data_IF_049004634142
#
_entry.id   IF_049004634142
#
_cell.length_a   1.000
_cell.length_b   1.000
_cell.length_c   1.000
_cell.angle_alpha   90.00
_cell.angle_beta   90.00
_cell.angle_gamma   90.00
#
_symmetry.space_group_name_H-M   'P 1'
#
loop_
_entity.id
_entity.type
_entity.pdbx_description
1 polymer ?
#
# COMPACT_ATOMS: atom_id res chain seq x y z
N UNK A 1 -4.57 -5.88 -64.89
CA UNK A 1 -3.09 -5.56 -63.65
C UNK A 1 -4.32 -5.09 -62.28
N UNK A 2 -4.56 -5.75 -61.14
CA UNK A 2 -5.53 -5.46 -59.80
C UNK A 2 -4.25 -5.61 -59.07
N UNK A 3 -4.47 -3.64 -58.73
CA UNK A 3 -3.79 -3.61 -57.36
C UNK A 3 -4.70 -4.31 -56.21
N UNK A 4 -4.48 -4.99 -55.15
CA UNK A 4 -4.97 -5.31 -54.15
C UNK A 4 -4.27 -4.48 -53.00
N UNK A 5 -5.41 -3.37 -52.71
CA UNK A 5 -5.17 -2.41 -51.15
C UNK A 5 -4.94 -3.55 -50.24
N UNK A 6 -4.09 -3.62 -49.23
CA UNK A 6 -4.14 -4.07 -47.88
C UNK A 6 -4.49 -3.14 -46.90
N UNK A 7 -5.58 -3.06 -46.55
CA UNK A 7 -6.43 -2.55 -45.13
C UNK A 7 -5.31 -2.77 -44.33
N UNK A 8 -4.86 -1.85 -43.40
CA UNK A 8 -4.16 -2.01 -42.26
C UNK A 8 -5.11 -1.75 -41.07
N UNK A 9 -5.43 -2.66 -40.60
CA UNK A 9 -6.41 -3.16 -39.13
C UNK A 9 -5.49 -2.70 -38.02
N UNK A 10 -6.11 -1.24 -37.78
CA UNK A 10 -5.37 -0.65 -36.40
C UNK A 10 -6.46 -1.89 -35.28
N UNK A 11 -5.31 -1.81 -34.63
CA UNK A 11 -6.24 -2.62 -33.35
C UNK A 11 -7.43 -1.62 -32.98
N UNK A 12 -8.45 -2.26 -32.08
CA UNK A 12 -9.20 -1.03 -31.77
C UNK A 12 -9.30 -0.42 -30.57
N UNK A 13 -8.73 0.97 -30.75
CA UNK A 13 -8.23 1.37 -29.60
C UNK A 13 -9.22 1.15 -28.37
N UNK A 14 -8.55 0.75 -27.17
CA UNK A 14 -9.27 0.44 -26.14
C UNK A 14 -9.56 1.64 -25.72
N UNK A 15 -10.79 2.44 -25.81
CA UNK A 15 -11.28 3.46 -25.31
C UNK A 15 -11.56 3.24 -23.57
N UNK A 16 -10.88 4.16 -22.76
CA UNK A 16 -11.54 4.27 -21.73
C UNK A 16 -12.59 4.30 -21.22
N UNK A 17 -13.23 3.42 -20.24
CA UNK A 17 -14.00 3.44 -19.81
C UNK A 17 -14.93 5.10 -19.56
N UNK A 18 -15.59 5.90 -20.06
CA UNK A 18 -15.67 6.78 -19.91
C UNK A 18 -15.81 7.50 -18.64
N UNK A 19 -15.40 8.93 -18.40
CA UNK A 19 -15.91 9.32 -16.89
C UNK A 19 -16.87 8.62 -16.01
N UNK A 20 -17.36 8.25 -15.40
CA UNK A 20 -18.22 7.96 -14.18
C UNK A 20 -19.11 8.69 -14.05
N UNK A 21 -20.23 8.41 -14.75
CA UNK A 21 -21.23 9.50 -14.53
C UNK A 21 -21.43 10.13 -13.06
N UNK A 22 -21.81 11.51 -13.15
CA UNK A 22 -21.70 12.38 -12.26
C UNK A 22 -22.43 11.61 -11.11
N UNK A 23 -22.30 11.16 -9.48
CA UNK A 23 -22.93 10.78 -8.67
C UNK A 23 -22.84 9.13 -8.77
N UNK A 24 -22.67 8.42 -9.66
CA UNK A 24 -21.91 6.84 -9.36
C UNK A 24 -21.11 6.92 -8.60
N UNK A 25 -21.42 6.65 -7.13
CA UNK A 25 -20.31 6.29 -6.04
C UNK A 25 -19.87 5.05 -6.39
N UNK A 26 -18.69 4.44 -6.26
CA UNK A 26 -18.48 2.65 -6.29
C UNK A 26 -18.83 2.38 -5.10
N UNK A 27 -19.19 1.22 -5.23
CA UNK A 27 -19.58 0.29 -3.75
C UNK A 27 -18.17 0.12 -3.01
N UNK A 28 -17.79 0.52 -1.73
CA UNK A 28 -16.81 0.74 -0.99
C UNK A 28 -16.47 -0.20 -0.53
N UNK A 29 -16.97 -1.26 -0.21
CA UNK A 29 -16.68 -2.90 0.25
C UNK A 29 -17.68 -3.72 -0.35
N UNK A 30 -16.62 -5.24 -0.73
CA UNK A 30 -17.84 -6.50 -0.86
C UNK A 30 -18.13 -7.15 0.29
N UNK A 31 -19.15 -7.07 0.52
CA UNK A 31 -20.24 -7.55 1.54
C UNK A 31 -20.93 -6.53 2.21
N UNK A 32 -20.81 -5.50 2.17
CA UNK A 32 -21.57 -4.71 2.35
C UNK A 32 -22.94 -4.64 2.17
N UNK A 33 -24.22 -4.87 3.41
CA UNK A 33 -25.10 -4.75 3.33
C UNK A 33 -25.92 -3.93 2.86
N UNK A 34 -25.20 -2.50 3.77
CA UNK A 34 -25.72 -1.07 3.48
C UNK A 34 -26.39 -0.83 1.71
N UNK A 35 -27.57 -0.73 2.00
CA UNK A 35 -28.66 -0.07 0.77
C UNK A 35 -28.28 1.75 1.06
N UNK A 36 -27.54 2.11 2.38
CA UNK A 36 -27.83 3.76 2.65
C UNK A 36 -26.25 4.30 2.27
N UNK A 37 -26.91 5.37 1.38
CA UNK A 37 -25.54 5.95 0.77
C UNK A 37 -25.11 6.54 1.72
N UNK A 38 -24.96 7.15 3.01
CA UNK A 38 -24.39 7.86 3.90
C UNK A 38 -23.74 7.13 4.87
N UNK A 39 -22.84 5.68 4.70
CA UNK A 39 -22.07 4.79 4.76
C UNK A 39 -21.54 4.76 3.41
N UNK A 40 -21.32 5.26 2.93
CA UNK A 40 -20.38 5.05 1.88
C UNK A 40 -19.39 6.17 1.98
N UNK A 41 -17.99 5.02 1.55
CA UNK A 41 -16.48 6.21 1.43
C UNK A 41 -16.57 6.81 0.02
N UNK A 42 -16.26 7.78 0.55
CA UNK A 42 -15.58 9.16 -1.00
C UNK A 42 -14.61 8.81 -1.00
N UNK A 43 -14.09 7.64 -2.11
CA UNK A 43 -12.56 8.07 -2.23
C UNK A 43 -11.45 8.67 -2.98
N UNK A 44 -12.54 9.39 -3.87
CA UNK A 44 -12.22 10.77 -4.20
C UNK A 44 -11.56 12.21 -3.24
N UNK A 45 -12.78 12.06 -2.15
CA UNK A 45 -12.46 13.23 -0.88
C UNK A 45 -11.44 12.25 -0.33
N UNK A 46 -11.83 11.00 0.70
CA UNK A 46 -10.27 10.46 1.11
C UNK A 46 -8.83 10.44 0.33
N UNK A 47 -8.92 10.30 -0.72
CA UNK A 47 -7.47 10.62 -1.62
C UNK A 47 -6.93 11.93 -1.32
N UNK A 48 -7.97 13.22 -1.88
CA UNK A 48 -7.73 14.18 -1.90
C UNK A 48 -7.02 14.55 -0.27
N UNK A 49 -7.92 14.54 0.34
CA UNK A 49 -7.77 14.34 1.82
C UNK A 49 -6.11 14.32 2.53
N UNK A 50 -6.19 13.21 2.07
CA UNK A 50 -4.64 12.61 2.20
C UNK A 50 -3.21 13.10 1.67
N UNK A 51 -3.78 13.25 0.32
CA UNK A 51 -2.76 14.14 -0.32
C UNK A 51 -2.28 15.70 0.43
N UNK A 52 -3.31 16.46 0.73
CA UNK A 52 -3.35 17.54 1.22
C UNK A 52 -2.53 17.47 2.36
N UNK A 53 -2.72 16.25 3.25
CA UNK A 53 -2.38 16.00 4.61
C UNK A 53 -0.73 15.90 4.97
N UNK A 54 -0.42 14.81 3.20
CA UNK A 54 0.69 15.08 3.33
C UNK A 54 1.88 16.21 2.43
N UNK A 55 1.05 16.69 1.92
CA UNK A 55 1.67 17.69 1.62
C UNK A 55 1.61 18.74 2.52
N UNK A 56 1.21 19.21 3.31
CA UNK A 56 1.23 19.78 4.92
C UNK A 56 2.05 19.31 5.79
N UNK A 57 2.81 18.50 5.91
CA UNK A 57 3.61 17.40 6.32
C UNK A 57 4.76 18.20 5.83
N UNK A 58 5.02 17.70 4.83
CA UNK A 58 6.14 17.99 3.45
C UNK A 58 6.68 19.92 3.59
N UNK A 59 5.43 20.77 3.81
CA UNK A 59 5.98 21.80 4.00
C UNK A 59 6.20 22.34 5.49
N UNK A 60 5.80 21.61 6.46
CA UNK A 60 6.22 21.78 7.94
C UNK A 60 7.28 20.88 7.95
N UNK A 61 7.81 20.22 7.10
CA UNK A 61 9.07 19.62 7.62
C UNK A 61 10.52 20.51 7.57
N UNK A 62 10.53 21.29 6.50
CA UNK A 62 11.33 21.57 6.20
C UNK A 62 12.36 20.99 4.92
N UNK A 63 11.68 20.06 4.73
CA UNK A 63 12.17 19.21 3.33
C UNK A 63 11.78 19.70 1.71
N UNK A 64 12.65 19.63 0.66
CA UNK A 64 12.35 20.11 -0.22
C UNK A 64 11.12 19.30 -0.95
N UNK A 65 11.28 17.83 -0.85
CA UNK A 65 10.64 16.74 -1.15
C UNK A 65 10.46 15.77 -0.42
N UNK A 66 9.28 14.61 -0.63
CA UNK A 66 9.65 13.33 0.19
C UNK A 66 9.37 11.98 -0.88
N UNK A 67 10.47 11.33 -0.47
CA UNK A 67 10.58 10.18 -1.36
C UNK A 67 10.39 9.07 -0.58
N UNK A 68 9.32 8.60 -1.22
CA UNK A 68 8.28 7.32 -0.38
C UNK A 68 8.46 5.83 -0.85
N UNK A 69 9.16 5.44 0.25
CA UNK A 69 9.58 3.71 0.06
C UNK A 69 8.17 2.81 0.74
N UNK A 70 7.69 2.91 1.81
CA UNK A 70 6.82 2.02 2.78
C UNK A 70 5.80 2.46 1.76
N UNK A 71 5.02 1.17 1.40
CA UNK A 71 3.65 0.64 0.90
C UNK A 71 2.72 1.44 0.76
N UNK A 72 2.04 2.01 2.88
CA UNK A 72 1.35 2.53 3.02
C UNK A 72 1.25 4.11 2.90
N UNK A 73 2.64 4.59 3.21
CA UNK A 73 2.98 5.93 2.30
C UNK A 73 2.40 6.91 1.11
N UNK A 74 3.01 5.20 0.28
CA UNK A 74 2.93 5.72 -0.91
C UNK A 74 0.99 5.26 -1.53
N UNK A 75 0.65 4.31 -1.10
CA UNK A 75 -0.71 4.64 -1.17
C UNK A 75 -1.54 5.29 -0.70
N UNK A 76 -0.86 5.70 0.49
CA UNK A 76 -1.86 6.83 1.10
C UNK A 76 -1.34 8.45 0.48
N UNK A 77 -0.31 8.48 -0.43
CA UNK A 77 0.14 9.98 -1.25
C UNK A 77 -0.46 9.40 -2.86
N UNK A 78 -0.86 8.08 -2.82
CA UNK A 78 -1.14 8.03 -4.46
C UNK A 78 -2.08 7.18 -4.68
N UNK A 79 -3.08 7.00 -3.86
CA UNK A 79 -4.00 5.48 -3.95
C UNK A 79 -4.07 4.23 -4.34
N UNK A 80 -2.45 4.13 -4.85
CA UNK A 80 -2.36 2.83 -5.49
C UNK A 80 -2.21 1.56 -4.46
N UNK A 81 -1.90 0.27 -5.35
CA UNK A 81 -1.74 -0.61 -4.12
C UNK A 81 -1.61 -2.12 -5.34
N UNK A 82 -0.13 -2.72 -4.96
CA UNK A 82 0.46 -3.72 -5.12
C UNK A 82 0.50 -4.89 -5.02
N UNK A 83 0.38 -5.37 -4.15
CA UNK A 83 0.19 -6.14 -2.72
C UNK A 83 1.35 -5.86 -1.80
N UNK A 84 1.29 -6.68 -0.80
CA UNK A 84 2.15 -6.51 0.68
C UNK A 84 3.25 -7.38 0.69
N UNK A 85 3.23 -8.29 -0.46
CA UNK A 85 4.24 -9.68 -0.42
C UNK A 85 5.71 -8.90 -0.80
N UNK A 86 5.78 -8.01 -1.86
CA UNK A 86 6.79 -7.27 -2.41
C UNK A 86 7.43 -5.87 -1.16
N UNK A 87 6.63 -5.28 -0.40
CA UNK A 87 7.10 -4.67 0.27
C UNK A 87 8.53 -4.11 0.39
N UNK A 88 9.29 -5.25 1.34
CA UNK A 88 10.46 -5.75 1.62
C UNK A 88 11.57 -5.21 0.23
N UNK A 89 10.94 -5.41 -0.83
CA UNK A 89 11.53 -5.51 -2.10
C UNK A 89 12.38 -4.07 -2.81
N UNK A 90 11.96 -2.78 -1.95
CA UNK A 90 11.67 -1.58 -2.36
C UNK A 90 12.03 -0.99 -3.85
N UNK A 91 10.91 -1.81 -4.49
CA UNK A 91 10.46 -2.13 -6.12
C UNK A 91 9.88 -0.86 -6.59
N UNK A 92 9.17 0.01 -5.53
CA UNK A 92 8.06 0.89 -5.68
C UNK A 92 8.41 2.49 -5.41
N UNK A 93 8.53 3.62 -5.04
CA UNK A 93 8.86 4.46 -4.87
C UNK A 93 7.85 5.84 -4.80
N UNK A 94 7.85 6.42 -4.48
CA UNK A 94 6.97 7.89 -4.75
C UNK A 94 7.82 9.07 -4.30
N UNK A 95 7.30 9.82 -5.28
CA UNK A 95 8.35 11.29 -4.55
C UNK A 95 7.16 12.20 -4.73
N UNK A 96 7.57 13.27 -3.98
CA UNK A 96 6.33 13.99 -3.06
C UNK A 96 6.95 15.29 -3.29
N UNK A 97 6.32 16.34 -4.44
CA UNK A 97 7.09 17.62 -4.45
C UNK A 97 5.95 18.90 -4.08
N UNK A 98 6.52 20.06 -3.33
CA UNK A 98 5.74 21.09 -3.11
C UNK A 98 4.11 21.07 -4.19
N UNK A 99 3.06 21.76 -3.59
CA UNK A 99 2.06 21.94 -4.47
C UNK A 99 1.57 20.78 -6.06
N UNK A 100 2.05 19.71 -6.38
CA UNK A 100 2.36 19.10 -7.69
C UNK A 100 1.87 17.50 -6.94
N UNK A 101 1.06 16.93 -8.11
CA UNK A 101 0.74 15.70 -7.49
C UNK A 101 2.10 14.30 -7.93
N UNK A 102 1.93 13.61 -7.19
CA UNK A 102 3.41 12.84 -6.36
C UNK A 102 3.87 12.61 -8.36
N UNK A 103 5.30 12.06 -8.09
CA UNK A 103 5.70 10.65 -9.33
C UNK A 103 5.72 9.12 -8.76
N UNK A 104 5.07 8.48 -9.40
CA UNK A 104 5.11 7.12 -8.90
C UNK A 104 6.27 6.40 -10.22
N UNK A 105 7.38 5.37 -8.96
CA UNK A 105 7.96 4.52 -10.02
C UNK A 105 7.16 3.02 -9.42
N UNK A 106 6.86 2.51 -10.59
CA UNK A 106 6.17 1.39 -10.26
C UNK A 106 6.75 0.06 -10.49
N UNK A 107 6.66 -1.05 -10.50
CA UNK A 107 7.08 -2.38 -10.45
C UNK A 107 6.49 -2.80 -12.31
N UNK A 108 7.13 -3.61 -12.82
CA UNK A 108 7.15 -4.52 -14.13
C UNK A 108 5.48 -3.70 -14.49
N UNK A 109 4.21 -4.61 -14.90
CA UNK A 109 3.33 -3.83 -15.36
C UNK A 109 2.58 -2.80 -14.59
N UNK A 110 2.71 -3.36 -13.69
CA UNK A 110 2.12 -1.95 -12.43
C UNK A 110 1.59 -0.72 -13.02
N UNK A 111 2.61 -0.20 -13.56
CA UNK A 111 3.12 1.15 -14.08
C UNK A 111 2.25 0.97 -15.13
N UNK A 112 1.91 0.31 -16.20
CA UNK A 112 0.26 0.24 -17.33
C UNK A 112 -0.74 0.55 -16.31
N UNK A 113 -0.98 -0.47 -15.54
CA UNK A 113 -2.19 -1.05 -14.74
C UNK A 113 -2.53 0.39 -14.11
N UNK A 114 -1.71 0.89 -13.79
CA UNK A 114 -1.92 2.41 -12.64
C UNK A 114 -1.99 3.45 -13.74
N UNK A 115 -1.29 3.71 -14.96
CA UNK A 115 -2.16 4.45 -16.10
C UNK A 115 -3.47 4.61 -16.62
N UNK A 116 -3.69 3.15 -16.37
CA UNK A 116 -5.49 2.91 -17.11
C UNK A 116 -5.98 3.50 -16.03
N UNK A 117 -5.75 2.82 -14.65
CA UNK A 117 -7.04 2.98 -13.21
C UNK A 117 -6.93 4.13 -12.43
N UNK A 118 -5.45 4.19 -12.13
CA UNK A 118 -5.56 6.24 -11.34
C UNK A 118 -4.96 7.40 -12.17
N UNK A 119 -6.55 7.52 -12.86
CA UNK A 119 -6.33 8.86 -13.64
C UNK A 119 -6.27 9.86 -13.27
N UNK A 120 -6.54 10.15 -11.96
CA UNK A 120 -6.16 11.38 -10.94
C UNK A 120 -5.08 12.07 -11.21
N UNK A 121 -4.11 10.88 -11.49
CA UNK A 121 -2.40 11.80 -11.76
C UNK A 121 -2.15 11.83 -12.93
N UNK A 122 -1.37 12.62 -13.86
CA UNK A 122 -0.58 12.76 -14.74
C UNK A 122 -0.11 11.45 -15.46
N UNK A 123 -0.67 10.94 -16.38
CA UNK A 123 0.31 9.59 -17.26
C UNK A 123 1.76 10.07 -16.98
N UNK A 124 2.33 11.04 -17.40
CA UNK A 124 3.77 11.01 -17.05
C UNK A 124 4.08 10.74 -15.97
N UNK A 125 3.45 10.99 -14.75
CA UNK A 125 3.94 10.80 -13.06
C UNK A 125 3.87 9.55 -12.98
N UNK A 126 3.18 8.43 -13.79
CA UNK A 126 3.42 6.74 -13.40
C UNK A 126 4.75 6.48 -14.23
N UNK A 127 6.04 6.28 -14.06
CA UNK A 127 7.32 5.84 -14.37
C UNK A 127 7.60 4.20 -14.22
N UNK A 128 8.20 3.75 -14.56
CA UNK A 128 8.79 2.28 -14.61
C UNK A 128 9.90 2.04 -13.10
N UNK A 129 9.90 2.04 -12.47
CA UNK A 129 10.91 1.55 -11.43
C UNK A 129 12.15 0.85 -11.91
N UNK A 130 13.08 1.38 -11.54
CA UNK A 130 14.28 0.74 -12.43
C UNK A 130 15.26 0.12 -11.28
N UNK A 131 14.42 -0.20 -10.06
CA UNK A 131 14.93 -1.33 -8.91
C UNK A 131 14.42 -2.42 -9.72
N UNK A 132 15.27 -3.59 -9.48
CA UNK A 132 14.76 -4.81 -9.59
C UNK A 132 14.50 -5.62 -8.23
N UNK A 133 14.00 -7.04 -7.91
CA UNK A 133 14.08 -7.92 -6.90
C UNK A 133 15.13 -7.47 -6.42
N UNK A 134 15.58 -7.61 -5.22
CA UNK A 134 16.66 -7.92 -4.57
C UNK A 134 16.88 -9.52 -4.66
N UNK A 135 18.74 -9.59 -4.87
CA UNK A 135 18.78 -10.45 -5.56
C UNK A 135 18.58 -11.04 -6.94
N UNK A 136 17.86 -10.30 -7.65
CA UNK A 136 17.40 -11.40 -8.96
C UNK A 136 18.14 -10.34 -9.82
N UNK A 137 18.92 -9.40 -9.46
CA UNK A 137 20.19 -8.64 -10.55
C UNK A 137 21.22 -9.14 -9.73
N UNK A 138 22.09 -9.25 -10.94
CA UNK A 138 23.80 -8.98 -10.35
C UNK A 138 23.95 -8.10 -9.48
N UNK A 139 24.83 -7.70 -8.34
CA UNK A 139 25.62 -6.74 -8.11
C UNK A 139 26.30 -5.45 -8.56
N UNK A 140 26.70 -5.62 -9.76
CA UNK A 140 27.05 -4.51 -10.67
C UNK A 140 25.75 -3.88 -11.20
N UNK A 141 24.83 -5.00 -11.98
CA UNK A 141 23.54 -4.71 -12.57
C UNK A 141 22.81 -3.77 -11.56
N UNK A 142 22.69 -3.97 -10.57
CA UNK A 142 22.00 -3.35 -9.20
C UNK A 142 22.29 -1.79 -8.98
N UNK A 143 23.98 -1.62 -8.83
CA UNK A 143 24.71 -0.68 -9.00
C UNK A 143 24.36 0.33 -9.81
N UNK A 144 24.03 -0.40 -11.15
CA UNK A 144 23.99 0.90 -12.50
C UNK A 144 22.69 1.40 -11.84
N UNK A 145 21.39 0.36 -11.96
CA UNK A 145 20.35 1.08 -11.56
C UNK A 145 19.83 1.53 -10.42
N UNK A 146 20.72 1.82 -9.26
CA UNK A 146 20.32 2.31 -8.32
C UNK A 146 21.26 3.99 -8.64
N UNK A 147 22.46 4.03 -9.71
CA UNK A 147 22.33 5.03 -9.41
C UNK A 147 21.66 5.74 -10.79
N UNK A 148 21.48 4.98 -12.24
CA UNK A 148 20.42 5.99 -12.67
C UNK A 148 19.13 6.21 -11.90
N UNK A 149 18.40 5.65 -11.16
CA UNK A 149 17.30 5.98 -10.39
C UNK A 149 17.56 7.43 -9.35
N UNK A 150 18.69 7.21 -8.98
CA UNK A 150 19.35 8.46 -8.31
C UNK A 150 19.88 9.61 -9.42
N UNK A 151 19.79 9.28 -10.09
CA UNK A 151 20.59 11.03 -11.23
C UNK A 151 19.18 11.33 -11.68
N UNK A 152 17.92 9.87 -12.08
CA UNK A 152 16.70 10.83 -12.00
C UNK A 152 15.84 11.42 -11.60
N UNK A 153 15.94 11.43 -9.93
CA UNK A 153 15.79 11.74 -8.81
C UNK A 153 16.09 13.04 -8.86
N UNK A 154 17.24 13.20 -8.55
CA UNK A 154 18.35 14.73 -8.84
C UNK A 154 17.58 15.56 -9.42
N UNK A 155 17.91 14.89 -10.78
CA UNK A 155 17.51 16.03 -12.19
C UNK A 155 15.82 16.56 -11.90
N UNK A 156 14.37 15.93 -11.25
CA UNK A 156 13.66 16.18 -10.71
C UNK A 156 13.82 17.42 -9.69
N UNK A 157 14.54 17.04 -8.60
CA UNK A 157 14.92 17.75 -7.65
C UNK A 157 15.21 19.52 -8.30
N UNK A 158 16.22 19.34 -8.96
CA UNK A 158 16.73 20.22 -9.42
C UNK A 158 15.93 21.18 -10.76
N UNK A 159 14.92 20.36 -11.42
CA UNK A 159 13.87 20.85 -12.06
C UNK A 159 13.15 21.73 -11.44
N UNK A 160 12.93 21.34 -10.21
CA UNK A 160 11.72 21.40 -9.35
C UNK A 160 12.54 22.88 -8.26
N UNK A 161 13.48 23.50 -8.47
CA UNK A 161 14.06 24.35 -7.31
C UNK A 161 13.70 23.72 -5.62
N UNK A 162 13.84 22.34 -5.85
CA UNK A 162 14.08 21.54 -4.40
C UNK A 162 15.85 21.39 -3.98
N UNK A 163 16.65 21.28 -4.95
CA UNK A 163 17.82 20.73 -4.74
C UNK A 163 18.70 21.02 -3.87
N UNK A 164 18.48 22.13 -3.40
CA UNK A 164 19.30 23.01 -2.15
C UNK A 164 18.73 22.13 -0.91
N UNK A 165 17.55 21.63 -0.56
CA UNK A 165 16.98 21.33 0.77
C UNK A 165 16.78 20.25 0.76
N UNK A 166 16.69 19.37 1.73
CA UNK A 166 17.14 18.61 2.43
C UNK A 166 16.13 17.27 1.32
N UNK A 167 16.54 16.33 1.30
CA UNK A 167 15.03 15.01 0.43
C UNK A 167 14.61 14.18 2.13
N UNK A 168 13.70 14.49 2.39
CA UNK A 168 12.59 13.55 3.30
C UNK A 168 12.60 11.81 2.66
N UNK A 169 13.27 11.13 3.75
CA UNK A 169 12.89 9.44 3.26
C UNK A 169 12.41 8.84 4.31
N UNK A 170 11.49 7.73 3.75
CA UNK A 170 10.65 7.25 5.26
C UNK A 170 11.55 5.65 5.50
N UNK A 171 11.73 5.21 4.92
CA UNK A 171 12.45 4.05 4.79
C UNK A 171 13.17 3.88 3.69
N UNK A 172 14.49 3.27 3.81
CA UNK A 172 15.36 3.11 2.32
C UNK A 172 16.71 1.67 3.04
N UNK A 173 16.85 1.31 1.81
CA UNK A 173 17.95 0.55 1.49
C UNK A 173 19.19 1.39 2.13
N UNK A 174 20.72 1.02 2.85
CA UNK A 174 21.46 1.53 3.13
C UNK A 174 22.42 1.61 1.26
N UNK A 175 22.46 0.86 0.64
CA UNK A 175 23.18 1.22 -0.27
C UNK A 175 22.59 2.37 -1.03
N UNK A 176 20.95 2.21 -1.54
CA UNK A 176 20.35 3.44 -1.94
C UNK A 176 20.41 4.71 -1.06
N UNK A 177 20.38 4.78 0.10
CA UNK A 177 21.07 5.56 0.84
C UNK A 177 22.24 6.39 0.47
N UNK A 178 23.24 5.30 0.65
CA UNK A 178 24.51 5.91 0.18
C UNK A 178 24.98 6.57 -1.34
N UNK A 179 24.10 5.78 -2.18
CA UNK A 179 23.93 6.64 -3.33
C UNK A 179 23.62 8.31 -3.49
N UNK A 180 22.34 8.64 -2.91
CA UNK A 180 21.73 9.23 -2.60
C UNK A 180 22.78 10.59 -2.10
N UNK A 181 23.46 10.64 -1.00
CA UNK A 181 24.63 10.87 -0.62
C UNK A 181 25.58 11.15 -1.49
N UNK A 182 26.30 10.08 -2.53
CA UNK A 182 27.19 10.39 -3.41
C UNK A 182 27.01 10.92 -4.44
N UNK A 183 25.75 11.66 -4.76
CA UNK A 183 25.17 12.03 -5.72
C UNK A 183 24.88 13.63 -5.00
N UNK A 184 25.47 14.29 -3.94
CA UNK A 184 25.31 15.18 -3.10
C UNK A 184 23.47 15.31 -2.59
N UNK A 185 22.76 14.73 -2.43
CA UNK A 185 21.62 15.11 -2.51
C UNK A 185 21.73 14.77 -0.28
N UNK A 186 21.39 15.86 0.38
CA UNK A 186 21.35 15.52 1.71
C UNK A 186 19.83 15.00 1.84
N UNK A 187 20.07 14.22 3.41
CA UNK A 187 19.18 13.47 3.51
C UNK A 187 18.15 14.05 4.76
N UNK A 188 17.09 13.60 5.19
CA UNK A 188 16.07 14.59 6.18
C UNK A 188 15.22 12.73 6.50
N UNK A 189 14.43 13.07 7.32
CA UNK A 189 13.47 11.91 8.05
C UNK A 189 12.46 12.05 7.25
N UNK A 190 11.76 11.81 6.68
CA UNK A 190 9.84 11.67 6.35
C UNK A 190 9.29 10.64 7.13
N UNK A 191 9.51 9.82 8.16
CA UNK A 191 9.09 8.48 8.34
C UNK A 191 7.86 9.17 9.49
N UNK A 192 8.55 10.26 10.36
CA UNK A 192 7.69 11.28 11.83
C UNK A 192 6.81 11.74 11.08
N UNK A 193 7.52 12.75 9.76
CA UNK A 193 6.11 13.69 9.35
C UNK A 193 5.14 13.29 8.31
N UNK A 194 5.25 11.54 8.27
CA UNK A 194 4.39 10.82 7.16
C UNK A 194 3.48 10.22 8.71
N UNK A 195 3.82 9.89 9.36
CA UNK A 195 3.06 9.52 10.79
C UNK A 195 2.07 10.35 11.05
N UNK A 196 2.87 11.71 11.26
CA UNK A 196 1.75 12.75 12.08
C UNK A 196 1.00 13.34 10.93
N UNK A 197 1.10 13.00 9.77
CA UNK A 197 -0.17 13.70 8.28
C UNK A 197 -0.98 12.46 8.35
N UNK A 198 -0.96 11.63 9.21
CA UNK A 198 -1.55 9.96 9.45
C UNK A 198 -2.52 9.90 10.49
N UNK A 199 -2.05 10.88 11.59
CA UNK A 199 -2.73 10.99 12.90
C UNK A 199 -4.03 11.41 12.87
N UNK A 200 -4.48 12.52 12.11
CA UNK A 200 -5.70 13.27 11.70
C UNK A 200 -6.75 12.58 11.08
N UNK A 201 -8.08 11.48 11.20
CA UNK A 201 -8.85 10.55 10.09
C UNK A 201 -9.59 11.84 9.68
N UNK A 202 -9.96 11.87 8.76
CA UNK A 202 -11.47 12.53 8.00
C UNK A 202 -12.37 11.41 8.11
N UNK A 203 -13.73 11.21 8.04
CA UNK A 203 -14.97 10.74 8.42
C UNK A 203 -14.79 9.27 6.89
N UNK A 204 -14.27 9.21 5.81
CA UNK A 204 -13.83 8.11 5.36
C UNK A 204 -12.84 7.03 5.76
N UNK A 205 -11.60 7.63 6.23
CA UNK A 205 -11.07 6.74 7.26
C UNK A 205 -11.75 6.06 8.51
N UNK A 206 -12.37 6.73 8.89
CA UNK A 206 -13.30 6.50 10.61
C UNK A 206 -13.72 5.06 9.65
N UNK A 207 -14.70 5.54 8.44
CA UNK A 207 -15.45 4.31 8.13
C UNK A 207 -14.81 3.47 7.87
N UNK A 208 -13.77 3.14 6.67
CA UNK A 208 -12.68 2.27 6.39
C UNK A 208 -12.13 1.58 7.96
N UNK A 209 -11.46 2.45 8.60
CA UNK A 209 -11.72 1.63 10.14
C UNK A 209 -12.58 1.23 10.96
N UNK A 210 -13.27 1.18 10.81
CA UNK A 210 -14.85 0.81 11.19
C UNK A 210 -15.05 -0.33 10.85
N UNK A 211 -14.84 -0.33 8.95
CA UNK A 211 -15.37 -1.63 8.58
C UNK A 211 -13.93 -2.83 8.64
N UNK A 212 -12.86 -2.91 8.84
CA UNK A 212 -11.61 -3.15 9.10
C UNK A 212 -11.98 -4.20 10.41
N UNK A 213 -12.32 -3.11 11.33
CA UNK A 213 -12.64 -3.72 13.03
C UNK A 213 -13.51 -4.69 12.46
N UNK A 214 -14.68 -4.36 12.57
CA UNK A 214 -16.18 -5.04 11.90
C UNK A 214 -15.85 -6.61 10.99
N UNK A 215 -15.13 -6.62 9.96
CA UNK A 215 -14.38 -7.69 10.03
C UNK A 215 -13.97 -8.78 10.70
N UNK A 216 -13.04 -8.31 11.41
CA UNK A 216 -12.52 -8.87 12.70
C UNK A 216 -13.44 -9.56 13.69
N UNK A 217 -14.38 -8.59 14.29
CA UNK A 217 -15.58 -9.36 15.03
C UNK A 217 -16.44 -10.27 13.95
N UNK A 218 -16.32 -10.93 12.89
CA UNK A 218 -16.95 -11.79 12.22
C UNK A 218 -16.20 -12.90 12.12
N UNK A 219 -14.64 -12.47 12.58
CA UNK A 219 -13.71 -13.70 12.19
C UNK A 219 -13.76 -14.47 13.73
N UNK A 220 -13.84 -13.36 14.63
CA UNK A 220 -13.67 -14.01 15.87
C UNK A 220 -14.93 -14.77 16.27
N UNK A 221 -16.30 -14.51 15.81
CA UNK A 221 -17.49 -15.15 15.88
C UNK A 221 -17.29 -16.99 14.91
N UNK A 222 -16.47 -16.98 13.84
CA UNK A 222 -16.56 -17.92 12.85
C UNK A 222 -15.47 -19.00 13.72
N UNK A 223 -14.35 -18.36 14.82
CA UNK A 223 -13.60 -18.86 15.31
C UNK A 223 -13.94 -19.64 16.73
N UNK A 224 -15.31 -18.77 17.33
CA UNK A 224 -15.75 -19.26 18.68
C UNK A 224 -16.75 -20.65 18.40
N UNK A 225 -17.31 -20.58 16.68
CA UNK A 225 -18.14 -21.55 16.15
C UNK A 225 -17.16 -23.06 15.63
N UNK A 226 -16.00 -22.72 15.38
CA UNK A 226 -15.03 -23.68 15.06
C UNK A 226 -14.17 -24.39 16.56
N UNK A 227 -13.96 -23.25 17.30
CA UNK A 227 -13.20 -23.79 18.32
C UNK A 227 -13.82 -25.09 19.41
N UNK A 228 -12.91 -25.53 19.54
CA UNK A 228 -13.07 -27.45 20.65
C UNK A 228 -12.31 -27.79 20.88
N UNK A 229 -11.94 -28.40 21.33
CA UNK A 229 -10.84 -29.81 21.95
C UNK A 229 -10.42 -30.41 21.02
N UNK A 230 -9.02 -30.52 20.13
CA UNK A 230 -8.64 -31.39 18.76
C UNK A 230 -8.94 -30.34 17.73
N UNK A 231 -9.14 -28.97 18.00
CA UNK A 231 -8.47 -28.46 16.67
C UNK A 231 -7.34 -28.22 17.00
N UNK A 232 -6.51 -27.25 15.73
CA UNK A 232 -4.90 -27.37 16.25
C UNK A 232 -5.17 -25.60 16.03
N UNK A 233 -3.59 -25.18 16.30
CA UNK A 233 -3.95 -23.76 16.43
C UNK A 233 -3.94 -23.04 14.92
N UNK A 234 -2.78 -23.96 13.91
CA UNK A 234 -2.72 -23.68 12.43
C UNK A 234 -4.19 -23.76 11.74
N UNK A 235 -4.84 -24.69 12.36
CA UNK A 235 -5.99 -24.39 11.39
C UNK A 235 -7.18 -23.51 12.09
N UNK A 236 -7.25 -22.83 12.88
CA UNK A 236 -8.03 -21.63 13.27
C UNK A 236 -6.88 -20.52 12.65
N UNK A 237 -5.67 -20.39 12.45
CA UNK A 237 -4.87 -19.64 11.03
C UNK A 237 -5.70 -19.63 9.93
N UNK A 238 -5.54 -20.97 9.43
CA UNK A 238 -6.45 -20.99 8.06
C UNK A 238 -8.22 -20.47 7.98
N UNK A 239 -8.69 -20.74 9.09
CA UNK A 239 -10.12 -20.12 8.84
C UNK A 239 -10.09 -19.10 9.11
N UNK A 240 -9.28 -17.77 9.47
CA UNK A 240 -9.19 -16.24 9.87
C UNK A 240 -8.38 -16.17 8.67
N UNK A 241 -7.55 -16.59 7.83
CA UNK A 241 -7.32 -16.33 6.75
C UNK A 241 -8.37 -16.33 5.55
N UNK A 242 -9.01 -17.57 5.96
CA UNK A 242 -9.76 -17.56 4.68
C UNK A 242 -11.22 -16.50 4.75
N UNK A 243 -11.65 -16.46 6.01
CA UNK A 243 -12.40 -15.67 6.15
C UNK A 243 -12.39 -13.90 5.85
N UNK A 244 -11.18 -13.83 6.31
CA UNK A 244 -11.01 -12.33 6.32
C UNK A 244 -10.90 -11.86 4.47
N UNK A 245 -10.57 -12.49 3.60
CA UNK A 245 -10.27 -12.28 2.25
C UNK A 245 -12.07 -12.50 1.87
N UNK A 246 -12.62 -13.75 2.26
CA UNK A 246 -13.89 -13.48 1.76
C UNK A 246 -14.21 -12.26 2.50
N UNK A 247 -14.29 -11.53 3.24
CA UNK A 247 -14.85 -10.33 3.70
C UNK A 247 -13.74 -8.98 2.82
N UNK A 248 -13.28 -9.35 2.53
CA UNK A 248 -12.35 -8.09 1.31
C UNK A 248 -11.21 -7.42 2.16
N UNK A 249 -10.39 -8.20 2.87
CA UNK A 249 -9.01 -7.80 3.47
C UNK A 249 -8.66 -8.05 1.97
N UNK A 250 -7.74 -6.36 1.73
CA UNK A 250 -6.17 -6.43 1.00
C UNK A 250 -4.97 -7.28 1.43
N UNK A 251 -4.69 -7.37 2.44
CA UNK A 251 -3.90 -8.06 3.09
C UNK A 251 -4.35 -8.18 4.29
N UNK A 252 -4.38 -9.79 4.62
CA UNK A 252 -3.54 -10.38 6.45
C UNK A 252 -2.61 -10.31 6.66
N UNK A 253 -1.94 -9.87 7.88
CA UNK A 253 -0.72 -9.36 7.91
C UNK A 253 -0.05 -10.53 8.60
N UNK A 254 -0.95 -11.12 10.02
CA UNK A 254 -0.39 -11.86 10.66
C UNK A 254 -1.67 -12.54 11.86
N UNK A 255 -1.46 -13.97 11.79
CA UNK A 255 -2.58 -14.33 13.08
C UNK A 255 -1.71 -14.93 13.75
N UNK A 256 -1.82 -14.93 15.05
CA UNK A 256 -1.58 -15.56 16.15
C UNK A 256 -2.58 -16.44 16.92
N UNK A 257 -2.37 -17.29 17.02
CA UNK A 257 -3.12 -18.70 17.53
C UNK A 257 -2.38 -19.41 18.15
N UNK A 258 -2.69 -19.16 19.72
CA UNK A 258 -1.56 -19.43 20.76
C UNK A 258 -2.98 -20.25 21.67
N UNK A 259 -1.98 -21.17 22.58
CA UNK A 259 -2.98 -22.13 23.12
C UNK A 259 -2.51 -22.46 24.53
N UNK A 260 -3.15 -23.34 25.35
CA UNK A 260 -2.67 -23.56 26.77
C UNK A 260 -1.31 -23.13 27.67
N UNK A 261 -0.13 -23.40 27.79
CA UNK A 261 1.23 -23.39 28.24
C UNK A 261 1.60 -22.40 27.14
N UNK A 262 1.41 -22.05 26.23
CA UNK A 262 1.97 -20.94 25.29
C UNK A 262 1.25 -19.43 25.20
N UNK A 263 0.20 -19.53 25.83
CA UNK A 263 -0.39 -18.45 26.26
C UNK A 263 0.49 -17.06 27.43
N UNK A 264 1.39 -18.19 27.87
CA UNK A 264 2.00 -16.85 28.66
C UNK A 264 3.88 -17.13 28.54
N UNK A 265 4.87 -16.88 28.35
CA UNK A 265 4.60 -15.31 27.77
C UNK A 265 4.18 -15.44 25.83
N UNK A 266 3.70 -14.98 26.02
CA UNK A 266 3.01 -15.11 24.41
C UNK A 266 4.01 -14.46 23.09
N UNK A 267 3.99 -15.76 22.75
CA UNK A 267 5.15 -16.08 21.08
C UNK A 267 4.91 -15.46 20.13
N UNK A 268 3.71 -14.40 20.06
CA UNK A 268 3.47 -13.95 18.45
C UNK A 268 3.45 -14.82 17.19
N UNK A 269 3.09 -16.04 17.88
CA UNK A 269 2.83 -16.81 16.48
C UNK A 269 1.91 -17.81 16.59
N UNK A 270 1.96 -18.34 15.51
CA UNK A 270 1.00 -20.22 16.18
C UNK A 270 2.09 -21.66 15.87
N UNK A 271 1.37 -22.55 15.74
CA UNK A 271 2.03 -23.95 15.93
C UNK A 271 1.07 -24.84 15.44
N UNK A 272 1.36 -25.92 15.30
CA UNK A 272 0.35 -27.23 15.31
C UNK A 272 -0.22 -28.01 16.07
N UNK A 273 -0.15 -27.36 17.50
CA UNK A 273 -0.07 -27.77 18.94
C UNK A 273 -1.94 -27.95 18.69
N UNK A 274 -2.39 -28.98 18.78
CA UNK A 274 -3.51 -29.39 19.59
C UNK A 274 -4.19 -28.87 20.73
N UNK A 275 -5.35 -28.21 20.32
CA UNK A 275 -6.02 -27.23 21.78
C UNK A 275 -6.55 -28.47 22.22
N UNK A 276 -6.71 -28.70 23.67
CA UNK A 276 -7.21 -29.58 25.06
C UNK A 276 -7.83 -28.67 25.69
N UNK A 277 -8.93 -30.02 26.32
CA UNK A 277 -10.12 -29.05 27.34
C UNK A 277 -9.33 -28.58 28.45
N UNK A 278 -10.07 -27.93 28.60
CA UNK A 278 -9.90 -27.01 29.69
C UNK A 278 -8.36 -25.78 29.41
N UNK A 279 -7.64 -25.40 27.92
CA UNK A 279 -6.63 -24.77 27.69
C UNK A 279 -7.59 -23.41 27.34
N UNK A 280 -6.41 -22.07 27.95
CA UNK A 280 -6.81 -20.79 27.29
C UNK A 280 -6.30 -21.03 25.81
N UNK A 281 -7.14 -20.22 25.02
CA UNK A 281 -7.03 -20.09 23.57
C UNK A 281 -7.11 -18.69 23.32
N UNK A 282 -5.94 -18.30 22.51
CA UNK A 282 -5.76 -16.92 22.79
C UNK A 282 -5.58 -16.44 21.07
N UNK A 283 -6.02 -15.07 20.50
CA UNK A 283 -5.66 -15.02 19.18
C UNK A 283 -5.08 -13.10 18.69
N UNK A 284 -4.61 -13.29 17.96
CA UNK A 284 -4.68 -11.74 17.76
C UNK A 284 -4.34 -11.35 16.17
N UNK A 285 -5.14 -10.68 15.45
CA UNK A 285 -5.45 -10.55 14.19
C UNK A 285 -5.16 -9.12 13.32
N UNK A 286 -4.34 -9.22 12.62
CA UNK A 286 -3.73 -8.08 12.12
C UNK A 286 -3.77 -8.48 10.55
N UNK A 287 -4.79 -7.28 10.25
CA UNK A 287 -5.45 -7.36 8.91
C UNK A 287 -5.22 -5.46 8.66
N UNK A 288 -5.58 -5.34 6.88
CA UNK A 288 -5.70 -4.41 6.70
C UNK A 288 -7.14 -4.48 5.08
N UNK A 289 -7.86 -3.09 5.49
CA UNK A 289 -8.99 -2.77 4.40
C UNK A 289 -8.92 -1.92 3.79
N UNK A 290 -8.41 -1.91 2.61
CA UNK A 290 -8.20 -0.67 1.70
C UNK A 290 -7.33 0.68 2.51
N UNK A 291 -5.91 0.00 2.91
CA UNK A 291 -5.08 0.57 3.12
C UNK A 291 -4.94 0.81 4.68
N UNK A 292 -6.63 0.45 5.64
CA UNK A 292 -6.42 0.89 6.61
C UNK A 292 -6.60 -0.27 7.70
N UNK A 293 -5.42 -0.52 8.65
CA UNK A 293 -5.04 -1.70 9.34
C UNK A 293 -6.19 -1.50 10.86
N UNK A 294 -6.44 -2.82 11.44
CA UNK A 294 -6.55 -3.19 12.67
C UNK A 294 -6.26 -4.06 12.88
N UNK A 295 -5.66 -4.00 14.06
CA UNK A 295 -4.90 -4.91 15.18
C UNK A 295 -5.35 -5.55 16.59
N UNK A 296 -6.29 -6.51 16.73
CA UNK A 296 -6.81 -6.37 18.36
C UNK A 296 -6.61 -8.43 19.03
N UNK A 297 -6.65 -8.60 20.26
CA UNK A 297 -7.26 -9.63 20.84
C UNK A 297 -8.66 -10.16 20.76
#
# INVERSE_FOLDING_TARGET
MSHHHHGQGGSPAFERPSARPAGVRPLSAPGQVAVDYEHRVDFDRLRKYRLDRAQAALEASGCGAFLLFDFYNIRYTTQTWIGGALGDKMIRYALLLPGRDPILWDFGSAVRHHKMYSDWMPEENHRPGFLGFRGAVAPEGGADLMKEAVAEIKSILVEAGAADMPLGIDIVEPPFLFELERQGIRIADAQQPMLDARVIKNVDEIMLLNQAAAMVDGVYQDIAEALKPGVRENEIVALANKKLYEYGSDQVEAINSISGERCNPHPHNFTDRIIRPGDQAFFDIIHSFNGYRTCYY
#
